data_IF_442768808001
#
_entry.id   IF_442768808001
#
_cell.length_a   1.000
_cell.length_b   1.000
_cell.length_c   1.000
_cell.angle_alpha   90.00
_cell.angle_beta   90.00
_cell.angle_gamma   90.00
#
_symmetry.space_group_name_H-M   'P 1'
#
loop_
_entity.id
_entity.type
_entity.pdbx_description
1 polymer ?
#
# COMPACT_ATOMS: atom_id res chain seq x y z
N UNK A 1 -12.74 -2.87 -18.36
CA UNK A 1 -11.61 -1.88 -19.47
C UNK A 1 -10.37 -2.20 -19.35
N UNK A 2 -9.63 -1.44 -20.32
CA UNK A 2 -7.96 -1.98 -20.10
C UNK A 2 -7.05 -0.46 -20.41
N UNK A 3 -5.97 -0.23 -20.12
CA UNK A 3 -4.98 0.93 -20.79
C UNK A 3 -4.02 -0.26 -21.36
N UNK A 4 -3.24 0.74 -22.27
CA UNK A 4 -1.91 0.12 -23.15
C UNK A 4 -1.30 1.45 -22.73
N UNK A 5 0.15 1.50 -22.24
CA UNK A 5 1.00 2.68 -22.55
C UNK A 5 2.23 1.77 -22.49
N UNK A 6 2.45 2.46 -23.85
CA UNK A 6 4.60 2.40 -24.14
C UNK A 6 5.21 3.47 -23.41
N UNK A 7 5.90 2.63 -22.52
CA UNK A 7 6.76 3.72 -22.04
C UNK A 7 8.00 4.26 -23.23
N UNK A 8 8.62 5.73 -22.77
CA UNK A 8 9.95 5.85 -23.81
C UNK A 8 11.36 4.72 -23.95
N UNK A 9 11.18 3.85 -22.86
CA UNK A 9 12.56 2.60 -22.97
C UNK A 9 12.02 1.71 -23.88
N UNK A 10 10.39 1.63 -24.78
CA UNK A 10 10.35 0.75 -25.48
C UNK A 10 9.80 -0.54 -24.95
N UNK A 11 8.88 -0.21 -23.56
CA UNK A 11 8.36 -1.38 -23.04
C UNK A 11 7.02 -1.21 -22.86
N UNK A 12 6.58 -2.55 -23.02
CA UNK A 12 4.72 -1.80 -23.11
C UNK A 12 4.19 -2.53 -21.54
N UNK A 13 2.96 -2.04 -21.26
CA UNK A 13 2.47 -2.43 -20.14
C UNK A 13 0.74 -2.40 -20.59
N UNK A 14 0.30 -3.35 -20.04
CA UNK A 14 -1.00 -3.78 -20.64
C UNK A 14 -1.78 -3.51 -19.09
N UNK A 15 -2.38 -2.77 -18.73
CA UNK A 15 -3.49 -2.63 -17.20
C UNK A 15 -5.01 -3.10 -17.77
N UNK A 16 -5.20 -4.29 -17.11
CA UNK A 16 -6.76 -4.65 -16.66
C UNK A 16 -7.46 -4.65 -16.04
N UNK A 17 -8.85 -3.76 -16.07
CA UNK A 17 -9.58 -3.64 -15.11
C UNK A 17 -10.21 -5.18 -15.23
N UNK A 18 -10.26 -6.07 -14.22
CA UNK A 18 -11.23 -7.34 -13.92
C UNK A 18 -12.01 -7.23 -13.01
N UNK A 19 -13.37 -7.91 -13.17
CA UNK A 19 -14.58 -8.11 -12.10
C UNK A 19 -13.99 -9.23 -11.40
N UNK A 20 -13.68 -9.21 -10.14
CA UNK A 20 -13.73 -10.53 -9.47
C UNK A 20 -15.33 -10.95 -9.21
N UNK A 21 -15.40 -12.33 -8.68
CA UNK A 21 -16.55 -12.83 -8.51
C UNK A 21 -16.85 -12.69 -6.49
N UNK A 22 -17.84 -11.65 -6.81
CA UNK A 22 -18.23 -11.92 -4.92
C UNK A 22 -17.65 -12.60 -4.33
N UNK A 23 -16.43 -12.67 -3.22
CA UNK A 23 -16.49 -13.60 -1.97
C UNK A 23 -17.86 -14.20 -1.72
N UNK A 24 -17.81 -15.12 -1.08
CA UNK A 24 -18.99 -15.93 -0.40
C UNK A 24 -18.57 -14.86 1.03
N UNK A 25 -19.90 -14.40 1.16
CA UNK A 25 -19.71 -13.06 2.65
C UNK A 25 -19.57 -14.61 3.63
N UNK A 26 -19.02 -14.01 4.50
CA UNK A 26 -18.89 -15.01 5.71
C UNK A 26 -19.83 -14.43 6.60
N UNK A 27 -20.90 -15.55 7.35
CA UNK A 27 -21.67 -14.57 8.34
C UNK A 27 -21.35 -14.11 8.98
N UNK A 28 -21.63 -12.65 9.56
CA UNK A 28 -22.08 -11.64 10.57
C UNK A 28 -21.25 -12.67 11.82
N UNK A 29 -20.48 -11.88 12.60
CA UNK A 29 -20.22 -12.47 13.95
C UNK A 29 -20.85 -11.77 14.96
N UNK A 30 -21.57 -10.87 14.58
CA UNK A 30 -22.52 -9.92 15.94
C UNK A 30 -21.61 -9.14 16.34
N UNK A 31 -20.03 -8.86 16.38
CA UNK A 31 -18.89 -8.31 17.55
C UNK A 31 -18.50 -7.02 16.42
N UNK A 32 -18.71 -5.69 17.28
CA UNK A 32 -18.42 -4.24 17.02
C UNK A 32 -17.00 -4.42 17.77
N UNK A 33 -16.03 -3.76 16.67
CA UNK A 33 -14.65 -3.82 17.25
C UNK A 33 -13.91 -2.75 16.43
N UNK A 34 -13.54 -1.70 17.11
CA UNK A 34 -12.89 -0.39 16.41
C UNK A 34 -11.65 -0.79 16.47
N UNK A 35 -10.72 -0.24 15.20
CA UNK A 35 -9.38 -0.27 14.90
C UNK A 35 -9.12 1.06 15.27
N UNK A 36 -7.90 1.38 16.13
CA UNK A 36 -7.42 2.53 16.04
C UNK A 36 -5.89 2.36 15.51
N UNK A 37 -5.62 3.12 14.56
CA UNK A 37 -4.36 2.72 14.07
C UNK A 37 -2.71 3.79 14.65
N UNK A 38 -1.81 2.95 14.52
CA UNK A 38 -0.77 4.44 15.20
C UNK A 38 0.58 3.90 14.67
N UNK A 39 1.47 4.79 14.66
CA UNK A 39 2.88 4.36 14.70
C UNK A 39 3.35 3.52 15.81
N UNK A 40 3.01 3.41 16.50
CA UNK A 40 3.61 2.99 18.01
C UNK A 40 3.07 1.60 17.59
N UNK A 41 1.82 1.04 17.93
CA UNK A 41 1.26 -0.02 17.21
C UNK A 41 0.49 0.09 16.06
N UNK A 42 1.02 -1.32 15.39
CA UNK A 42 0.16 -0.38 13.58
C UNK A 42 -1.40 -0.86 13.97
N UNK A 43 -1.91 -1.33 15.00
CA UNK A 43 -3.24 -1.64 15.22
C UNK A 43 -3.56 -2.07 16.79
N UNK A 44 -4.39 -1.15 17.27
CA UNK A 44 -4.99 -1.62 18.50
C UNK A 44 -6.63 -1.47 18.29
N UNK A 45 -7.42 -2.68 19.24
CA UNK A 45 -8.60 -2.62 18.85
C UNK A 45 -9.50 -2.75 20.13
N UNK A 46 -10.77 -2.64 19.66
CA UNK A 46 -11.29 -2.45 21.28
C UNK A 46 -11.95 -3.25 22.28
N UNK A 47 -11.67 -4.67 21.30
CA UNK A 47 -11.22 -5.91 22.28
C UNK A 47 -10.05 -6.11 22.85
N UNK A 48 -9.36 -5.46 23.29
CA UNK A 48 -8.05 -4.73 23.74
C UNK A 48 -6.52 -5.72 23.19
N UNK A 49 -7.09 -6.78 21.57
CA UNK A 49 -5.62 -7.43 20.64
C UNK A 49 -4.78 -5.65 20.17
N UNK A 50 -3.73 -5.52 20.53
CA UNK A 50 -2.70 -4.93 19.88
C UNK A 50 -1.73 -6.18 18.83
N UNK A 51 -1.72 -5.33 17.34
CA UNK A 51 -0.37 -5.42 16.85
C UNK A 51 0.54 -4.23 16.46
N UNK A 52 1.74 -4.88 16.72
CA UNK A 52 2.98 -4.38 17.09
C UNK A 52 3.37 -3.72 15.62
N UNK A 53 3.81 -2.59 15.29
CA UNK A 53 4.17 -1.96 14.38
C UNK A 53 5.73 -2.82 13.58
N UNK A 54 5.93 -2.65 12.26
CA UNK A 54 7.32 -3.32 11.56
C UNK A 54 8.22 -2.86 11.57
N UNK A 55 9.19 -3.11 11.46
CA UNK A 55 10.27 -2.73 10.99
C UNK A 55 10.63 -1.96 10.06
N UNK A 56 10.13 -0.34 9.52
CA UNK A 56 10.76 0.16 8.28
C UNK A 56 11.94 0.72 7.83
N UNK A 57 12.98 0.65 8.97
CA UNK A 57 14.33 1.49 8.76
C UNK A 57 14.70 1.10 7.40
N UNK A 58 14.44 -0.16 7.05
CA UNK A 58 15.45 -0.76 5.71
C UNK A 58 14.38 0.28 4.40
N UNK A 59 12.93 0.23 4.51
CA UNK A 59 12.20 1.46 3.65
C UNK A 59 12.44 2.98 3.73
N UNK A 60 12.72 2.94 4.85
CA UNK A 60 12.90 4.58 5.14
C UNK A 60 14.24 4.72 4.81
N UNK A 61 15.32 4.12 4.83
CA UNK A 61 16.61 4.78 4.16
C UNK A 61 16.78 4.57 2.90
N UNK A 62 16.03 3.71 2.50
CA UNK A 62 15.65 3.47 0.76
C UNK A 62 15.01 4.48 -0.08
N UNK A 63 13.81 5.18 1.21
CA UNK A 63 12.84 6.37 0.36
C UNK A 63 13.69 7.80 0.64
N UNK A 64 14.90 7.58 1.36
CA UNK A 64 15.67 8.95 1.48
C UNK A 64 16.26 8.90 0.58
N UNK A 65 17.13 7.55 0.20
CA UNK A 65 18.28 7.68 -1.01
C UNK A 65 17.29 7.81 -2.18
N UNK A 66 15.94 7.54 -2.45
CA UNK A 66 15.33 8.10 -3.87
C UNK A 66 15.12 9.11 -3.79
N UNK A 67 14.64 9.58 -2.58
CA UNK A 67 13.85 11.41 -2.88
C UNK A 67 14.88 12.06 -3.08
N UNK A 68 16.59 11.98 -2.23
CA UNK A 68 17.54 12.87 -2.72
C UNK A 68 17.89 12.53 -4.13
N UNK A 69 17.98 11.39 -4.62
CA UNK A 69 18.31 11.23 -6.38
C UNK A 69 16.71 12.08 -7.33
N UNK A 70 15.58 12.05 -6.51
CA UNK A 70 14.85 13.02 -7.26
C UNK A 70 15.00 14.64 -7.40
N UNK A 71 15.05 14.54 -5.92
CA UNK A 71 14.85 16.22 -6.07
C UNK A 71 16.61 16.98 -7.02
N UNK A 72 17.60 16.07 -7.24
CA UNK A 72 18.63 16.62 -8.22
C UNK A 72 18.04 16.65 -9.55
N UNK A 73 17.43 15.56 -10.00
CA UNK A 73 17.08 15.16 -11.27
C UNK A 73 16.06 15.85 -11.51
N UNK A 74 14.45 16.16 -10.60
CA UNK A 74 13.33 17.23 -10.97
C UNK A 74 13.37 18.39 -11.95
N UNK A 75 14.34 19.13 -12.44
CA UNK A 75 13.90 19.96 -12.90
C UNK A 75 15.50 19.30 -14.62
N UNK A 76 15.70 18.43 -14.49
CA UNK A 76 16.93 18.00 -15.53
C UNK A 76 16.07 17.21 -16.63
N UNK A 77 14.72 17.16 -16.70
CA UNK A 77 14.00 16.24 -17.15
C UNK A 77 12.81 17.73 -17.95
#
# INVERSE_FOLDING_TARGET
RYTVVLEPTGKYYLSLQVEAKLIEQFKPTGKSVGIDVGIADLAILSNGLKYSSFDSSYCEKKAVCWQKKYSRRRHLA
#
